data_IF_260164496150
#
_entry.id   IF_260164496150
#
_cell.length_a   1.000
_cell.length_b   1.000
_cell.length_c   1.000
_cell.angle_alpha   90.00
_cell.angle_beta   90.00
_cell.angle_gamma   90.00
#
_symmetry.space_group_name_H-M   'P 1'
#
loop_
_entity.id
_entity.type
_entity.pdbx_description
1 polymer ?
#
# COMPACT_ATOMS: atom_id res chain seq x y z
N UNK A 1 3.40 0.05 20.66
CA UNK A 1 3.12 -0.56 19.29
C UNK A 1 3.84 -0.79 18.78
N UNK A 2 4.62 -1.96 17.87
CA UNK A 2 5.86 -2.85 17.49
C UNK A 2 5.94 -2.12 16.30
N UNK A 3 6.83 -1.10 15.46
CA UNK A 3 7.01 -0.65 14.35
C UNK A 3 7.41 -2.27 12.90
N UNK A 4 7.19 -1.51 11.91
CA UNK A 4 7.51 -2.44 10.62
C UNK A 4 9.32 -3.07 11.00
N UNK A 5 10.12 -1.63 11.06
CA UNK A 5 11.73 -2.17 11.53
C UNK A 5 11.88 -0.78 11.83
N UNK A 6 13.05 -0.93 12.45
CA UNK A 6 14.23 0.20 13.22
C UNK A 6 14.06 1.88 12.00
N UNK A 7 13.94 2.70 13.06
CA UNK A 7 13.62 3.97 12.75
C UNK A 7 14.79 4.40 11.81
N UNK A 8 15.83 3.97 12.38
CA UNK A 8 16.48 4.40 11.78
C UNK A 8 16.69 4.42 10.21
N UNK A 9 15.82 3.72 9.33
CA UNK A 9 15.20 3.67 8.07
C UNK A 9 14.35 4.54 7.85
N UNK A 10 13.79 5.11 8.27
CA UNK A 10 12.63 5.23 8.60
C UNK A 10 12.40 6.48 7.26
N UNK A 11 13.22 7.76 7.27
CA UNK A 11 13.36 8.55 6.57
C UNK A 11 13.85 8.37 4.97
N UNK A 12 14.50 7.40 5.11
CA UNK A 12 15.01 6.69 4.19
C UNK A 12 13.94 6.25 3.08
N UNK A 13 13.46 5.24 4.06
CA UNK A 13 11.92 4.31 3.47
C UNK A 13 10.80 5.26 3.10
N UNK A 14 10.50 6.30 3.82
CA UNK A 14 9.90 7.86 3.35
C UNK A 14 9.80 8.17 2.18
N UNK A 15 11.34 8.76 1.79
CA UNK A 15 12.04 9.30 0.63
C UNK A 15 11.88 8.65 -0.48
N UNK A 16 12.55 7.29 -0.66
CA UNK A 16 12.88 6.45 -1.50
C UNK A 16 11.12 5.98 -1.99
N UNK A 17 10.30 6.26 -0.96
CA UNK A 17 8.95 5.50 -1.59
C UNK A 17 8.13 6.35 -1.97
N UNK A 18 8.19 7.92 -1.91
CA UNK A 18 7.82 9.18 -2.33
C UNK A 18 8.40 9.73 -3.67
N UNK A 19 9.81 9.33 -4.01
CA UNK A 19 10.13 9.24 -5.31
C UNK A 19 10.19 8.30 -6.16
N UNK A 20 9.75 7.34 -6.03
CA UNK A 20 9.49 6.06 -6.22
C UNK A 20 8.22 6.21 -7.34
N UNK A 21 6.90 6.13 -6.62
CA UNK A 21 5.96 7.44 -6.84
C UNK A 21 5.93 8.28 -7.81
N UNK A 22 6.90 9.21 -7.08
CA UNK A 22 6.69 10.71 -8.55
C UNK A 22 7.56 10.07 -9.58
N UNK A 23 8.83 9.02 -9.08
CA UNK A 23 8.90 8.79 -10.75
C UNK A 23 8.23 7.54 -11.64
N UNK A 24 7.28 7.41 -11.13
CA UNK A 24 6.72 6.39 -12.23
C UNK A 24 5.23 6.78 -12.82
N UNK A 25 4.87 7.99 -11.83
CA UNK A 25 3.61 8.59 -12.38
C UNK A 25 3.98 9.77 -13.04
N UNK A 26 5.03 10.96 -12.98
CA UNK A 26 5.44 11.68 -13.50
C UNK A 26 6.85 11.62 -14.24
N UNK A 27 7.45 11.35 -14.49
CA UNK A 27 8.18 10.74 -15.24
C UNK A 27 8.01 9.28 -16.63
N UNK A 28 7.55 8.60 -15.75
CA UNK A 28 7.36 6.91 -16.74
C UNK A 28 5.66 7.32 -16.85
N UNK A 29 5.18 8.03 -16.48
CA UNK A 29 3.67 8.13 -17.14
C UNK A 29 2.84 7.09 -16.95
N UNK A 30 2.89 6.42 -16.13
CA UNK A 30 2.26 5.36 -15.30
C UNK A 30 1.11 5.45 -14.54
N UNK A 31 -0.30 4.48 -14.38
CA UNK A 31 -1.30 5.13 -13.86
C UNK A 31 -0.98 4.56 -12.27
N UNK A 32 -1.12 5.56 -10.60
CA UNK A 32 -0.38 5.15 -9.84
C UNK A 32 -1.03 3.77 -9.25
N UNK A 33 -2.00 3.44 -9.18
CA UNK A 33 -2.39 2.20 -8.68
C UNK A 33 -2.03 1.32 -9.24
N UNK A 34 -1.97 1.15 -10.72
CA UNK A 34 -1.10 -0.02 -11.77
C UNK A 34 0.04 -0.02 -11.08
N UNK A 35 0.96 0.75 -11.22
CA UNK A 35 2.23 0.47 -11.00
C UNK A 35 2.18 0.51 -9.52
N UNK A 36 1.90 0.18 -8.29
CA UNK A 36 1.73 0.22 -6.73
C UNK A 36 1.46 -1.33 -7.11
N UNK A 37 0.26 -1.63 -7.59
CA UNK A 37 0.01 -2.77 -8.07
C UNK A 37 1.22 -3.95 -8.25
N UNK A 38 2.07 -2.92 -9.35
CA UNK A 38 3.50 -3.66 -9.68
C UNK A 38 4.17 -3.86 -8.52
N UNK A 39 4.41 -3.24 -7.60
CA UNK A 39 5.14 -2.55 -6.50
C UNK A 39 5.05 -4.28 -5.54
N UNK A 40 3.35 -4.23 -5.30
CA UNK A 40 3.12 -5.33 -4.59
C UNK A 40 3.37 -6.83 -5.27
N UNK A 41 3.04 -6.83 -6.46
CA UNK A 41 3.07 -8.03 -6.89
C UNK A 41 4.42 -8.69 -7.21
N UNK A 42 5.82 -7.87 -7.59
CA UNK A 42 6.72 -7.95 -7.84
C UNK A 42 7.74 -8.56 -6.35
N UNK A 43 7.21 -8.76 -5.38
CA UNK A 43 7.38 -9.01 -3.79
C UNK A 43 8.65 -8.18 -3.70
N UNK A 44 9.20 -6.95 -4.12
CA UNK A 44 9.61 -5.88 -3.68
C UNK A 44 9.05 -5.14 -2.65
N UNK A 45 7.57 -4.98 -2.89
CA UNK A 45 7.07 -4.42 -1.66
C UNK A 45 6.95 -5.51 -0.21
N UNK A 46 7.06 -6.40 -0.06
CA UNK A 46 7.43 -7.25 0.42
C UNK A 46 8.59 -7.88 1.54
N UNK A 47 9.78 -7.30 0.68
CA UNK A 47 11.40 -6.87 1.49
C UNK A 47 11.73 -5.55 1.59
N UNK A 48 10.63 -4.70 1.51
CA UNK A 48 10.39 -3.17 1.60
C UNK A 48 9.66 -3.26 3.38
N UNK A 49 8.59 -3.91 3.37
CA UNK A 49 7.96 -3.99 4.49
C UNK A 49 8.73 -4.29 5.31
N UNK A 50 9.71 -4.99 5.68
CA UNK A 50 10.64 -5.45 6.71
C UNK A 50 11.49 -5.19 6.36
N UNK A 51 11.84 -3.89 5.88
CA UNK A 51 13.22 -3.16 6.17
C UNK A 51 14.18 -3.76 5.81
N UNK A 52 13.98 -4.14 4.62
CA UNK A 52 15.79 -4.66 3.73
C UNK A 52 16.23 -3.80 3.31
N UNK A 53 17.78 -3.59 4.48
CA UNK A 53 18.32 -2.36 3.91
C UNK A 53 18.22 -1.83 2.28
N UNK A 54 18.73 -3.18 1.51
CA UNK A 54 18.93 -2.47 -0.40
C UNK A 54 17.79 -1.78 -0.54
N UNK A 55 16.22 -2.26 -0.19
CA UNK A 55 15.14 -1.55 -1.02
C UNK A 55 14.82 -0.03 0.00
N UNK A 56 15.18 0.18 1.54
CA UNK A 56 14.54 1.11 2.02
C UNK A 56 15.31 2.34 2.34
N UNK A 57 17.00 1.88 2.20
CA UNK A 57 18.13 2.77 2.14
C UNK A 57 18.98 2.56 1.07
N UNK A 58 19.47 1.71 0.52
CA UNK A 58 20.42 0.88 -0.60
C UNK A 58 20.08 1.31 -2.07
N UNK A 59 18.89 2.10 -2.79
CA UNK A 59 18.28 2.48 -3.72
C UNK A 59 17.98 3.64 -3.70
N UNK A 60 17.53 4.49 -4.77
CA UNK A 60 17.03 5.62 -4.77
C UNK A 60 15.79 5.23 -5.29
N UNK A 61 14.62 6.08 -5.34
CA UNK A 61 13.58 5.91 -5.67
C UNK A 61 13.43 5.29 -6.54
N UNK A 62 14.08 6.22 -7.92
CA UNK A 62 14.37 5.76 -9.31
C UNK A 62 14.45 4.49 -9.77
N UNK A 63 15.49 4.15 -8.64
CA UNK A 63 16.17 2.23 -9.24
C UNK A 63 14.97 1.24 -8.41
N UNK A 64 14.47 2.08 -7.57
CA UNK A 64 13.63 1.10 -6.61
C UNK A 64 12.11 1.03 -8.29
N UNK A 65 11.90 2.33 -8.63
CA UNK A 65 10.95 1.81 -10.06
C UNK A 65 11.30 0.86 -10.69
N UNK A 66 12.59 0.82 -11.47
CA UNK A 66 13.31 0.48 -12.50
C UNK A 66 13.36 -1.02 -11.79
N UNK A 67 13.84 -1.68 -10.72
CA UNK A 67 13.28 -2.70 -10.13
C UNK A 67 11.92 -3.41 -10.17
N UNK A 68 11.48 -2.15 -9.84
CA UNK A 68 9.84 -3.14 -9.65
C UNK A 68 9.49 -3.62 -10.99
N UNK A 69 9.66 -2.18 -12.20
CA UNK A 69 8.95 -3.03 -13.34
C UNK A 69 9.80 -4.08 -14.34
N UNK A 70 11.34 -4.02 -13.92
CA UNK A 70 11.95 -5.11 -14.23
C UNK A 70 11.89 -6.28 -13.59
N UNK A 71 11.24 -6.51 -12.80
CA UNK A 71 10.56 -7.47 -11.98
C UNK A 71 9.57 -8.04 -11.93
N UNK A 72 8.54 -7.10 -12.71
CA UNK A 72 7.23 -7.66 -13.45
C UNK A 72 7.32 -7.53 -15.18
N UNK A 73 8.26 -7.47 -15.78
CA UNK A 73 9.18 -8.29 -16.88
C UNK A 73 8.18 -6.84 -17.81
N UNK A 74 7.78 -5.18 -17.40
CA UNK A 74 7.23 -4.48 -17.93
C UNK A 74 8.25 -3.62 -19.00
N UNK A 75 7.70 -3.85 -20.21
CA UNK A 75 8.89 -2.64 -21.45
C UNK A 75 9.15 -1.49 -20.66
N UNK A 76 9.57 -0.40 -20.35
CA UNK A 76 10.00 0.83 -20.53
C UNK A 76 11.41 1.11 -20.95
N UNK A 77 11.18 2.24 -21.63
CA UNK A 77 12.56 3.35 -21.90
C UNK A 77 12.93 3.97 -20.27
N UNK A 78 14.36 3.66 -20.44
CA UNK A 78 15.15 4.23 -19.25
C UNK A 78 15.26 5.97 -19.52
N UNK A 79 14.28 6.72 -18.57
CA UNK A 79 14.59 8.00 -19.15
C UNK A 79 15.90 8.40 -17.15
N UNK A 80 15.76 9.58 -18.03
CA UNK A 80 16.44 10.14 -17.03
C UNK A 80 15.54 11.35 -15.81
N UNK A 81 15.89 11.15 -14.56
CA UNK A 81 14.92 11.36 -13.76
C UNK A 81 15.01 13.03 -13.20
N UNK A 82 13.82 13.51 -13.78
CA UNK A 82 13.40 14.71 -13.43
C UNK A 82 13.11 15.25 -11.31
N UNK A 83 14.56 15.96 -11.46
CA UNK A 83 14.66 16.26 -10.25
C UNK A 83 13.48 17.12 -9.91
N UNK A 84 12.58 17.49 -9.61
CA UNK A 84 11.76 18.20 -9.15
C UNK A 84 11.85 19.00 -7.43
N UNK A 85 12.32 20.28 -7.78
CA UNK A 85 12.62 21.10 -6.79
C UNK A 85 11.31 21.15 -5.93
N UNK A 86 10.08 21.09 -6.28
CA UNK A 86 9.53 21.38 -5.31
C UNK A 86 8.00 19.50 -5.37
N UNK A 87 8.33 19.42 -4.22
CA UNK A 87 7.76 17.58 -3.74
C UNK A 87 6.19 17.55 -4.08
N UNK A 88 5.37 17.36 -5.08
CA UNK A 88 4.08 17.39 -5.39
C UNK A 88 3.37 16.03 -4.55
N UNK A 89 1.87 15.83 -4.77
CA UNK A 89 1.04 14.76 -3.95
C UNK A 89 1.50 13.52 -4.46
N UNK A 90 2.04 13.35 -5.46
CA UNK A 90 2.68 11.78 -6.13
C UNK A 90 4.04 11.69 -5.47
N UNK A 91 4.98 12.42 -5.27
CA UNK A 91 5.94 12.29 -3.91
C UNK A 91 5.48 12.45 -2.47
N UNK A 92 4.44 13.50 -1.66
CA UNK A 92 4.22 12.71 -0.52
C UNK A 92 3.27 11.38 -0.46
N UNK A 93 2.73 10.90 -0.96
CA UNK A 93 1.79 9.97 -1.38
C UNK A 93 2.34 8.14 -1.01
N UNK A 94 3.70 8.17 -1.78
CA UNK A 94 4.56 7.04 -1.09
C UNK A 94 5.01 7.64 -0.38
N UNK A 95 5.32 8.94 0.43
CA UNK A 95 5.91 9.25 1.34
C UNK A 95 5.10 9.04 2.58
N UNK A 96 4.38 9.26 2.94
CA UNK A 96 2.98 8.95 3.84
C UNK A 96 2.47 7.42 3.85
N UNK A 97 2.68 6.57 2.83
CA UNK A 97 2.44 5.79 3.06
C UNK A 97 3.27 4.96 3.51
N UNK A 98 4.94 5.10 3.10
CA UNK A 98 6.04 4.44 3.68
C UNK A 98 5.95 4.55 5.34
N UNK A 99 5.08 5.31 5.71
CA UNK A 99 4.83 6.18 6.97
C UNK A 99 4.14 5.13 7.92
N UNK A 100 2.93 5.02 7.13
CA UNK A 100 1.83 4.58 7.34
C UNK A 100 2.35 2.75 7.36
N UNK A 101 3.12 2.64 6.73
CA UNK A 101 3.08 1.09 6.74
C UNK A 101 3.76 0.52 7.94
N UNK A 102 5.32 1.39 7.70
CA UNK A 102 5.97 1.55 9.27
C UNK A 102 5.12 1.80 10.42
N UNK A 103 4.24 2.76 10.74
CA UNK A 103 3.74 2.45 11.94
C UNK A 103 2.86 1.95 12.64
N UNK A 104 2.03 1.42 11.20
CA UNK A 104 1.02 0.39 11.62
C UNK A 104 1.37 -1.52 11.61
N UNK A 105 2.81 -1.32 10.86
CA UNK A 105 3.37 -2.72 10.33
C UNK A 105 1.95 -3.58 9.18
N UNK A 106 1.56 -2.86 8.82
CA UNK A 106 0.77 -3.83 8.01
C UNK A 106 1.26 -4.15 6.49
N UNK A 107 0.76 -4.78 5.95
CA UNK A 107 1.22 -4.97 4.50
C UNK A 107 0.76 -4.25 3.57
N UNK A 108 1.40 -3.77 2.36
CA UNK A 108 0.50 -3.11 1.73
C UNK A 108 -0.05 -3.61 1.08
N UNK A 109 0.08 -5.39 0.06
CA UNK A 109 -1.12 -5.99 -0.29
C UNK A 109 -2.53 -5.14 0.87
N UNK A 110 -2.47 -6.13 1.91
CA UNK A 110 -3.71 -5.60 2.94
C UNK A 110 -4.11 -4.33 3.05
N UNK A 111 -3.34 -3.04 2.96
CA UNK A 111 -3.67 -2.02 2.78
C UNK A 111 -4.71 -1.51 1.58
N UNK A 112 -4.22 -1.67 0.54
CA UNK A 112 -4.99 -1.37 -0.67
C UNK A 112 -5.71 -2.15 -0.87
N UNK A 113 -5.80 -3.78 -0.44
CA UNK A 113 -7.01 -4.34 -0.15
C UNK A 113 -7.86 -3.71 0.39
N UNK A 114 -7.79 -3.22 1.36
CA UNK A 114 -9.11 -2.11 2.49
C UNK A 114 -9.16 -1.25 1.66
N UNK A 115 -9.18 -0.53 0.82
CA UNK A 115 -9.18 0.80 0.23
C UNK A 115 -8.12 2.29 0.34
N UNK A 116 -7.01 1.47 0.60
CA UNK A 116 -6.28 2.87 0.91
C UNK A 116 -5.25 2.96 -0.49
N UNK A 117 -5.49 2.74 -1.62
CA UNK A 117 -4.80 2.92 -2.54
C UNK A 117 -4.08 4.57 -2.71
N UNK A 118 -2.92 4.55 -4.00
CA UNK A 118 -2.41 5.52 -3.82
C UNK A 118 -3.32 6.83 -4.41
N UNK A 119 -3.69 6.30 -5.01
CA UNK A 119 -5.48 7.49 -5.90
C UNK A 119 -6.26 8.05 -4.49
N UNK A 120 -6.13 7.03 -3.27
CA UNK A 120 -7.45 7.23 -2.61
C UNK A 120 -6.31 8.49 -1.83
N UNK A 121 -5.01 7.99 -1.43
CA UNK A 121 -4.35 9.04 -0.96
C UNK A 121 -3.85 10.55 -1.37
N UNK A 122 -3.80 10.85 -2.63
CA UNK A 122 -4.10 11.68 -4.03
C UNK A 122 -4.76 12.51 -3.16
N UNK A 123 -6.01 11.94 -3.09
CA UNK A 123 -7.36 12.77 -2.67
C UNK A 123 -7.60 13.48 -1.09
N UNK A 124 -6.11 13.00 -0.61
CA UNK A 124 -5.82 13.35 1.12
C UNK A 124 -4.85 14.07 0.82
N UNK A 125 -4.37 14.61 0.06
CA UNK A 125 -2.87 15.70 -0.47
C UNK A 125 -3.00 16.68 0.86
N UNK A 126 -4.45 17.15 0.91
CA UNK A 126 -4.89 18.67 1.83
C UNK A 126 -4.26 18.43 3.47
N UNK A 127 -3.83 16.95 3.95
CA UNK A 127 -3.30 16.81 4.56
C UNK A 127 -1.78 17.08 4.86
N UNK A 128 -0.72 16.80 4.12
CA UNK A 128 0.33 17.13 3.38
C UNK A 128 1.00 18.63 4.80
N UNK A 129 0.32 19.18 4.99
CA UNK A 129 0.42 20.13 5.48
C UNK A 129 0.19 19.85 7.61
N UNK A 130 -0.18 19.09 7.74
CA UNK A 130 -0.63 18.42 9.05
C UNK A 130 0.49 17.35 9.94
N UNK A 131 0.31 17.53 10.80
CA UNK A 131 1.21 15.97 11.35
C UNK A 131 0.85 14.62 10.75
N UNK A 132 1.83 13.97 10.30
CA UNK A 132 1.12 12.58 9.91
C UNK A 132 0.14 12.10 10.87
N UNK A 133 0.15 12.15 12.32
CA UNK A 133 -0.48 10.81 12.87
C UNK A 133 -2.05 11.65 12.42
N UNK A 134 -2.55 12.86 11.81
CA UNK A 134 -3.89 12.91 11.29
C UNK A 134 -4.27 11.56 9.96
N UNK A 135 -2.93 12.12 9.05
CA UNK A 135 -3.21 10.83 8.08
C UNK A 135 -3.37 9.43 8.29
N UNK A 136 -2.85 8.69 9.70
CA UNK A 136 -3.14 7.33 10.10
C UNK A 136 -4.55 7.58 10.76
N UNK A 137 -4.46 8.27 11.58
CA UNK A 137 -6.17 8.38 11.96
C UNK A 137 -7.26 8.49 10.95
N UNK A 138 -6.86 9.21 10.00
CA UNK A 138 -8.23 9.15 8.49
C UNK A 138 -7.73 7.92 7.53
N UNK A 139 -6.63 7.70 7.74
CA UNK A 139 -6.20 5.85 6.69
C UNK A 139 -7.16 5.01 7.55
N UNK A 140 -6.91 4.83 8.79
CA UNK A 140 -7.56 3.73 9.73
C UNK A 140 -9.00 3.53 9.73
N UNK A 141 -9.67 4.83 9.75
CA UNK A 141 -11.00 5.16 9.37
C UNK A 141 -11.60 4.45 8.00
N UNK A 142 -11.01 4.94 7.06
CA UNK A 142 -11.08 4.24 5.75
C UNK A 142 -10.89 2.76 5.84
N UNK A 143 -10.14 2.32 5.91
CA UNK A 143 -9.92 1.03 6.32
C UNK A 143 -11.25 0.16 7.50
N UNK A 144 -10.88 0.72 8.22
CA UNK A 144 -12.24 0.21 9.18
C UNK A 144 -13.67 0.14 8.83
N UNK A 145 -13.73 1.38 7.62
CA UNK A 145 -15.08 1.08 7.25
C UNK A 145 -15.35 0.45 6.14
N UNK A 146 -14.55 0.21 4.82
CA UNK A 146 -14.34 -0.70 3.50
C UNK A 146 -14.09 -2.43 4.57
N UNK A 147 -13.58 -2.59 5.54
CA UNK A 147 -13.68 -3.74 6.42
C UNK A 147 -15.18 -4.02 6.90
N UNK A 148 -16.23 -3.38 7.35
CA UNK A 148 -17.09 -3.21 7.59
C UNK A 148 -17.80 -3.56 7.01
N UNK A 149 -17.95 -2.82 5.91
CA UNK A 149 -18.51 -3.18 4.46
C UNK A 149 -18.26 -4.29 4.03
N UNK A 150 -17.00 -4.53 3.54
CA UNK A 150 -17.13 -5.96 3.53
C UNK A 150 -17.69 -7.48 4.48
N UNK A 151 -17.44 -6.97 5.39
CA UNK A 151 -17.97 -8.06 5.96
C UNK A 151 -19.47 -8.16 6.07
N UNK A 152 -20.65 -7.11 6.27
CA UNK A 152 -21.73 -6.88 5.69
C UNK A 152 -22.22 -7.75 4.59
N UNK A 153 -21.49 -7.12 3.51
CA UNK A 153 -21.88 -7.63 2.10
C UNK A 153 -21.64 -9.45 1.98
N UNK A 154 -20.72 -9.61 3.01
CA UNK A 154 -20.06 -11.06 2.94
C UNK A 154 -21.43 -12.30 3.36
N UNK A 155 -22.10 -11.48 4.86
CA UNK A 155 -22.77 -11.84 5.73
C UNK A 155 -24.27 -11.78 4.73
N UNK A 156 -24.55 -11.11 4.25
CA UNK A 156 -25.74 -10.64 3.35
C UNK A 156 -25.68 -11.54 2.31
N UNK A 157 -24.57 -11.83 1.36
CA UNK A 157 -24.26 -12.87 0.07
C UNK A 157 -24.16 -14.24 1.06
N UNK A 158 -24.23 -14.83 2.28
CA UNK A 158 -24.07 -16.03 2.64
C UNK A 158 -25.67 -16.28 3.10
N UNK A 159 -26.15 -15.63 3.73
CA UNK A 159 -27.56 -15.58 3.95
C UNK A 159 -28.38 -15.61 2.37
N UNK A 160 -28.50 -15.02 1.38
CA UNK A 160 -29.15 -14.77 0.33
C UNK A 160 -28.92 -16.27 -0.31
N UNK A 161 -27.99 -17.09 0.20
CA UNK A 161 -28.01 -18.45 -0.36
C UNK A 161 -28.26 -19.31 0.33
N UNK A 162 -28.86 -19.18 1.82
CA UNK A 162 -29.19 -19.79 2.42
C UNK A 162 -28.37 -20.53 3.42
N UNK A 163 -26.97 -19.82 3.21
CA UNK A 163 -25.86 -21.17 4.13
C UNK A 163 -25.75 -20.49 5.39
N UNK A 164 -26.00 -21.43 6.65
CA UNK A 164 -25.22 -21.29 7.54
C UNK A 164 -23.73 -20.95 7.79
N UNK A 165 -23.02 -20.18 8.62
CA UNK A 165 -21.50 -20.05 8.64
C UNK A 165 -20.75 -21.60 8.45
N UNK A 166 -21.62 -22.33 9.27
CA UNK A 166 -21.03 -23.60 9.34
C UNK A 166 -20.85 -24.67 8.06
N UNK A 167 -21.65 -24.23 7.56
CA UNK A 167 -22.30 -24.95 6.27
C UNK A 167 -21.34 -24.40 4.64
N UNK A 168 -21.33 -22.73 4.54
CA UNK A 168 -19.77 -22.23 4.22
C UNK A 168 -18.54 -22.65 4.39
N UNK A 169 -18.72 -22.88 5.92
CA UNK A 169 -16.90 -23.05 5.83
C UNK A 169 -16.76 -25.24 5.61
N UNK A 170 -17.36 -25.67 5.61
CA UNK A 170 -17.73 -27.57 4.76
C UNK A 170 -17.34 -27.02 3.72
N UNK A 171 -18.52 -26.05 2.94
CA UNK A 171 -18.35 -26.20 1.52
C UNK A 171 -17.34 -25.18 0.40
N UNK A 172 -16.38 -24.75 1.64
CA UNK A 172 -15.72 -23.69 0.62
C UNK A 172 -13.85 -24.04 1.72
N UNK A 173 -13.71 -25.26 2.32
CA UNK A 173 -12.75 -25.61 3.05
C UNK A 173 -12.18 -24.57 4.06
N UNK A 174 -12.61 -23.27 4.19
CA UNK A 174 -12.24 -22.62 5.01
C UNK A 174 -12.59 -23.00 6.34
N UNK A 175 -11.80 -22.37 7.67
CA UNK A 175 -12.36 -23.06 8.93
C UNK A 175 -13.22 -21.82 9.41
N UNK A 176 -14.49 -22.74 10.32
CA UNK A 176 -15.31 -21.69 10.81
C UNK A 176 -14.87 -20.69 11.32
N UNK A 177 -13.96 -20.56 12.32
CA UNK A 177 -13.17 -19.48 12.74
C UNK A 177 -12.99 -17.85 11.89
N UNK A 178 -12.71 -18.37 10.90
CA UNK A 178 -12.00 -17.71 9.70
C UNK A 178 -13.42 -17.01 9.14
N UNK A 179 -14.10 -17.91 9.11
CA UNK A 179 -15.32 -17.49 8.13
C UNK A 179 -16.26 -16.96 9.78
N UNK A 180 -16.10 -16.69 10.89
CA UNK A 180 -17.17 -16.14 11.75
C UNK A 180 -15.97 -14.67 12.16
N UNK A 181 -14.61 -14.48 11.91
CA UNK A 181 -13.79 -13.12 11.61
C UNK A 181 -14.30 -12.23 10.84
N UNK A 182 -14.88 -13.55 9.20
CA UNK A 182 -14.99 -12.50 8.02
C UNK A 182 -16.19 -12.02 7.94
N UNK A 183 -17.40 -12.72 8.41
CA UNK A 183 -18.90 -12.08 8.12
C UNK A 183 -19.67 -11.65 9.25
#
# INVERSE_FOLDING_TARGET
MTHAYSELYLDDAMNNLGDMIECAVCDLGYEPDVFFGWFVSSGIASKFEKGNPKYVAGMSGFELAEAVLTATNVIFEKKVPSYLVDKGREYWAGWILAYYQWMTNQRFEDIVKCGLTVSTVFSMYILHEADESKFVEAANEIIDRNMKDRKSRLQEIRKARGFTQKQLSEASGVALRMIDRKS
#
